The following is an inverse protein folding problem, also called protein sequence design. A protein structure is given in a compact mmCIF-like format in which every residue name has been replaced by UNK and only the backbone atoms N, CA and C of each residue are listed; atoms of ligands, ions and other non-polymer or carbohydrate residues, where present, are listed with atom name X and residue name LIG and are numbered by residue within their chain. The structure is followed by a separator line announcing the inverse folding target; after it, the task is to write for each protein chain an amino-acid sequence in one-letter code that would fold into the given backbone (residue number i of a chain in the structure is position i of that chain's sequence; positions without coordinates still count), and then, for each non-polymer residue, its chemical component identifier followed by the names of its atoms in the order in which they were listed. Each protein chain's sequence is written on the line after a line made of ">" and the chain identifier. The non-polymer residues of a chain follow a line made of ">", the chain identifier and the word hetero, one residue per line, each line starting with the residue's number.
data_IF_698874981588
#
_entry.id   IF_698874981588
#
_cell.length_a   1.000
_cell.length_b   1.000
_cell.length_c   1.000
_cell.angle_alpha   90.00
_cell.angle_beta   90.00
_cell.angle_gamma   90.00
#
_symmetry.space_group_name_H-M   'P 1'
#
loop_
_entity.id
_entity.type
_entity.pdbx_description
1 polymer ?
#
# COMPACT_ATOMS: atom_id res chain seq x y z
N UNK A 1 11.08 16.96 -15.66
CA UNK A 1 10.37 15.81 -15.97
C UNK A 1 9.58 15.85 -14.21
N UNK A 2 9.64 16.18 -13.30
CA UNK A 2 8.81 15.97 -12.01
C UNK A 2 7.86 16.82 -12.55
N UNK A 3 8.08 18.20 -12.32
CA UNK A 3 7.09 19.61 -13.07
C UNK A 3 6.44 19.45 -13.80
N UNK A 4 6.80 18.78 -15.27
CA UNK A 4 6.24 18.36 -16.45
C UNK A 4 4.66 17.22 -15.88
N UNK A 5 5.01 16.52 -15.40
CA UNK A 5 4.24 15.43 -14.86
C UNK A 5 3.02 16.13 -13.99
N UNK A 6 3.58 16.59 -12.77
CA UNK A 6 3.03 17.33 -12.16
C UNK A 6 1.56 18.08 -12.86
N UNK A 7 2.17 19.03 -13.71
CA UNK A 7 1.01 20.26 -14.25
C UNK A 7 0.50 19.52 -15.55
N UNK A 8 0.78 18.59 -15.82
CA UNK A 8 0.24 17.31 -17.00
C UNK A 8 -0.85 16.83 -16.18
N UNK A 9 -1.05 16.51 -15.06
CA UNK A 9 -1.76 15.47 -14.25
C UNK A 9 -2.94 16.67 -13.60
N UNK A 10 -2.28 17.52 -13.27
CA UNK A 10 -3.23 18.75 -12.27
C UNK A 10 -3.90 19.37 -13.44
N UNK A 11 -3.51 19.61 -14.76
CA UNK A 11 -4.18 20.96 -15.17
C UNK A 11 -5.81 19.39 -16.50
N UNK A 12 -5.24 18.46 -16.60
CA UNK A 12 -6.28 17.26 -16.80
C UNK A 12 -7.45 16.63 -15.38
N UNK A 13 -6.81 16.71 -14.30
CA UNK A 13 -7.89 16.68 -13.57
C UNK A 13 -8.64 17.78 -13.25
N UNK A 14 -7.86 19.23 -12.88
CA UNK A 14 -8.64 20.20 -13.33
C UNK A 14 -10.08 21.04 -13.84
N UNK A 15 -9.42 20.22 -14.80
CA UNK A 15 -10.63 20.27 -16.29
C UNK A 15 -11.39 19.53 -16.45
N UNK A 16 -11.40 18.04 -15.68
CA UNK A 16 -12.22 17.30 -15.84
C UNK A 16 -13.68 17.10 -14.63
N UNK A 17 -12.93 17.82 -13.63
CA UNK A 17 -13.77 18.03 -12.86
C UNK A 17 -15.34 18.05 -12.54
N UNK A 18 -15.44 19.47 -13.50
CA UNK A 18 -16.53 19.81 -13.79
C UNK A 18 -17.44 18.77 -14.57
N UNK A 19 -16.92 17.83 -15.48
CA UNK A 19 -17.81 16.80 -16.32
C UNK A 19 -18.35 16.03 -14.83
N UNK A 20 -17.44 15.33 -14.42
CA UNK A 20 -17.40 14.28 -13.65
C UNK A 20 -18.58 14.79 -11.83
N UNK A 21 -18.58 15.96 -12.19
CA UNK A 21 -19.39 16.65 -10.97
C UNK A 21 -18.30 16.66 -9.47
N UNK A 22 -16.85 16.35 -9.54
CA UNK A 22 -15.95 16.07 -8.82
C UNK A 22 -15.31 17.01 -8.23
N UNK A 23 -14.34 16.78 -7.11
CA UNK A 23 -13.50 17.60 -6.74
C UNK A 23 -12.15 17.37 -6.67
N UNK A 24 -11.36 17.93 -6.84
CA UNK A 24 -10.15 17.25 -7.27
C UNK A 24 -9.49 16.45 -5.90
N UNK A 25 -8.48 15.28 -6.22
CA UNK A 25 -8.23 14.71 -5.12
C UNK A 25 -7.42 15.01 -4.26
N UNK A 26 -7.72 14.62 -2.97
CA UNK A 26 -6.63 14.88 -1.86
C UNK A 26 -4.77 15.02 -2.00
N UNK A 27 -3.96 15.58 -1.94
CA UNK A 27 -2.75 15.90 -2.08
C UNK A 27 -2.09 14.42 -1.97
N UNK A 28 -2.24 13.47 -1.07
CA UNK A 28 -1.79 11.96 -1.06
C UNK A 28 -2.26 11.59 -2.78
N UNK A 29 -3.91 11.31 -2.66
CA UNK A 29 -4.09 10.73 -4.09
C UNK A 29 -3.61 11.50 -5.04
N UNK A 30 -3.69 12.54 -5.53
CA UNK A 30 -3.40 13.29 -6.45
C UNK A 30 -1.51 12.72 -6.34
N UNK A 31 -1.01 12.90 -5.85
CA UNK A 31 0.50 12.56 -6.05
C UNK A 31 0.71 11.04 -6.21
N UNK A 32 -0.17 9.72 -5.54
CA UNK A 32 -0.19 8.30 -6.07
C UNK A 32 -0.85 8.47 -7.46
N UNK A 33 -2.11 9.50 -8.02
CA UNK A 33 -2.28 9.04 -9.41
C UNK A 33 -1.03 9.43 -10.36
N UNK A 34 -0.44 10.64 -10.04
CA UNK A 34 0.84 11.28 -10.92
C UNK A 34 2.09 10.27 -10.95
N UNK A 35 2.33 9.45 -9.99
CA UNK A 35 3.67 8.36 -9.44
C UNK A 35 3.20 7.30 -10.40
N UNK A 36 1.98 6.90 -10.39
CA UNK A 36 1.88 5.54 -11.58
C UNK A 36 1.64 6.55 -13.16
N UNK A 37 1.00 7.75 -13.59
CA UNK A 37 1.43 8.04 -14.72
C UNK A 37 2.72 7.97 -14.75
N UNK A 38 3.91 8.82 -13.97
CA UNK A 38 5.07 8.66 -14.28
C UNK A 38 5.49 7.03 -14.88
N UNK A 39 5.33 6.08 -13.77
CA UNK A 39 6.28 4.90 -13.96
C UNK A 39 5.64 4.21 -15.12
N UNK A 40 4.27 4.65 -15.52
CA UNK A 40 3.60 3.87 -16.96
C UNK A 40 4.79 4.59 -18.45
N UNK A 41 4.54 5.89 -17.91
CA UNK A 41 5.40 6.95 -18.99
C UNK A 41 6.49 5.95 -19.32
N UNK A 42 7.42 6.55 -18.15
CA UNK A 42 8.62 6.41 -18.34
C UNK A 42 8.95 4.55 -18.46
N UNK A 43 8.03 3.81 -18.85
CA UNK A 43 8.11 2.61 -18.82
C UNK A 43 9.09 1.55 -17.74
N UNK A 44 8.83 1.60 -16.56
CA UNK A 44 9.58 1.45 -15.39
C UNK A 44 9.26 -0.51 -15.89
N UNK A 45 10.14 -1.30 -15.33
CA UNK A 45 10.03 -2.59 -15.63
C UNK A 45 9.26 -2.74 -14.00
N UNK A 46 9.96 -2.56 -12.97
CA UNK A 46 9.49 -2.59 -11.72
C UNK A 46 9.07 -1.28 -10.91
N UNK A 47 8.02 -1.15 -10.10
CA UNK A 47 7.54 0.13 -9.25
C UNK A 47 7.65 -0.66 -8.02
N UNK A 48 8.20 -0.08 -7.08
CA UNK A 48 8.45 -0.22 -5.78
C UNK A 48 7.24 0.92 -5.01
N UNK A 49 6.25 0.84 -4.67
CA UNK A 49 5.22 1.09 -3.89
C UNK A 49 5.41 1.22 -2.36
N UNK A 50 5.88 2.23 -2.18
CA UNK A 50 5.63 2.76 -0.65
C UNK A 50 3.97 2.63 0.01
N UNK A 51 3.98 2.56 1.23
CA UNK A 51 1.73 2.87 1.42
C UNK A 51 2.26 4.18 2.46
N UNK A 52 1.50 4.77 2.42
CA UNK A 52 1.37 6.28 2.88
C UNK A 52 1.28 5.96 4.62
N UNK A 53 -0.15 5.55 4.52
CA UNK A 53 -0.44 5.53 5.93
C UNK A 53 -1.82 4.37 5.98
N UNK A 54 -1.37 3.20 7.44
CA UNK A 54 -2.16 2.31 7.14
C UNK A 54 -1.76 0.81 6.26
N UNK A 55 -2.42 0.68 5.16
CA UNK A 55 -2.78 -0.23 4.23
C UNK A 55 -3.78 -0.49 3.39
N UNK A 56 -5.05 -1.24 4.64
CA UNK A 56 -6.18 -1.68 3.53
C UNK A 56 -7.06 -0.50 2.99
N UNK A 57 -7.14 1.05 3.63
CA UNK A 57 -7.75 2.03 3.31
C UNK A 57 -7.02 3.18 2.35
N UNK A 58 -5.18 2.46 2.13
CA UNK A 58 -4.28 3.66 2.04
C UNK A 58 -4.34 3.81 0.10
N UNK A 59 -4.07 4.86 -0.56
CA UNK A 59 -4.74 4.97 -1.58
C UNK A 59 -3.63 4.49 -2.69
N UNK A 60 -2.43 4.10 -2.28
CA UNK A 60 -1.83 3.37 -3.13
C UNK A 60 -2.12 1.63 -2.89
N UNK A 61 -3.21 1.18 -2.18
CA UNK A 61 -3.57 -0.69 -1.94
C UNK A 61 -4.69 -0.55 -3.32
N UNK A 62 -4.48 0.06 -4.65
CA UNK A 62 -5.35 0.06 -5.91
C UNK A 62 -4.81 -0.93 -6.32
N UNK A 63 -3.59 -1.69 -6.48
CA UNK A 63 -2.74 -2.52 -7.19
C UNK A 63 -3.31 -4.16 -6.45
N UNK A 64 -3.75 -4.39 -8.28
CA UNK A 64 -4.83 -5.54 -8.03
C UNK A 64 -3.88 -7.02 -8.00
N UNK A 65 -2.83 -7.15 -8.57
CA UNK A 65 -2.25 -7.56 -8.68
C UNK A 65 -0.54 -7.93 -8.36
N UNK A 66 -0.15 -7.43 -6.99
CA UNK A 66 1.14 -6.57 -7.14
C UNK A 66 2.09 -8.13 -6.82
N UNK A 67 3.39 -8.47 -7.97
CA UNK A 67 4.24 -9.34 -7.70
C UNK A 67 4.67 -9.33 -6.52
N UNK A 68 4.82 -8.96 -5.19
CA UNK A 68 4.81 -9.13 -3.73
C UNK A 68 4.49 -8.05 -2.90
N UNK A 69 3.53 -8.68 -1.93
CA UNK A 69 3.48 -7.34 -0.66
C UNK A 69 4.94 -7.72 0.82
N UNK A 70 5.29 -6.35 1.07
CA UNK A 70 6.15 -6.78 2.12
C UNK A 70 5.42 -5.87 3.34
N UNK A 71 5.60 -5.97 4.65
CA UNK A 71 5.46 -5.77 5.50
C UNK A 71 6.91 -6.24 6.50
N UNK A 72 7.42 -4.57 6.76
CA UNK A 72 7.88 -4.20 7.83
C UNK A 72 8.26 -4.31 9.10
N UNK A 73 8.63 -4.63 10.12
CA UNK A 73 8.76 -4.06 11.13
C UNK A 73 7.61 -3.01 11.53
N UNK A 74 6.82 -3.68 12.37
CA UNK A 74 5.62 -2.32 12.96
C UNK A 74 5.66 -2.37 14.52
N UNK A 75 5.10 -1.08 14.80
CA UNK A 75 5.39 -0.30 15.95
C UNK A 75 4.03 0.54 16.09
N UNK A 76 3.91 1.45 17.29
CA UNK A 76 2.72 2.05 17.36
C UNK A 76 3.11 3.19 16.55
N UNK A 77 1.76 3.56 15.41
CA UNK A 77 2.16 4.32 14.55
C UNK A 77 0.50 5.28 14.39
N UNK A 78 0.84 6.38 14.24
CA UNK A 78 -1.12 6.99 13.57
C UNK A 78 -2.05 6.52 14.19
N UNK A 79 -2.33 6.79 15.87
CA UNK A 79 -2.87 5.76 16.86
C UNK A 79 -4.16 6.49 16.20
N UNK A 80 -4.58 7.56 16.11
CA UNK A 80 -5.76 8.16 15.99
C UNK A 80 -6.59 7.78 14.14
N UNK A 81 -5.59 7.17 13.28
CA UNK A 81 -6.10 6.54 12.23
C UNK A 81 -6.24 5.22 12.21
N UNK A 82 -5.05 4.55 13.17
CA UNK A 82 -4.81 3.10 12.22
C UNK A 82 -5.60 2.05 14.12
N UNK A 83 -5.36 2.85 14.99
CA UNK A 83 -6.16 2.22 16.41
C UNK A 83 -4.97 2.31 17.09
N UNK A 84 -5.23 2.24 18.57
CA UNK A 84 -4.32 2.75 19.67
C UNK A 84 -3.55 1.48 20.48
N UNK A 85 -3.69 -0.23 19.72
CA UNK A 85 -3.37 -1.35 19.88
C UNK A 85 -2.58 -2.07 18.51
N UNK A 86 -1.55 -2.33 18.72
CA UNK A 86 -0.25 -2.97 17.93
C UNK A 86 -1.02 -3.90 16.83
N UNK A 87 -2.22 -4.94 17.45
CA UNK A 87 -3.04 -5.84 16.40
C UNK A 87 -3.74 -4.82 15.78
N UNK A 88 -4.62 -3.72 15.81
CA UNK A 88 -5.31 -2.55 15.25
C UNK A 88 -4.29 -2.10 13.95
N UNK A 89 -3.05 -1.80 14.50
CA UNK A 89 -2.33 -1.55 13.34
C UNK A 89 -1.66 -2.95 12.32
N UNK A 90 -1.62 -3.90 12.81
CA UNK A 90 -0.99 -5.20 12.12
C UNK A 90 -2.06 -5.57 11.25
N UNK A 91 -3.56 -4.82 11.62
CA UNK A 91 -4.66 -5.25 10.79
C UNK A 91 -4.85 -4.63 9.23
N UNK A 92 -4.54 -3.33 9.89
CA UNK A 92 -3.99 -2.29 8.82
C UNK A 92 -3.55 -2.37 7.69
N UNK A 93 -1.93 -2.38 8.25
CA UNK A 93 -0.90 -2.70 7.68
C UNK A 93 -0.81 -3.82 6.95
N UNK A 94 -1.73 -5.35 7.36
CA UNK A 94 -1.67 -6.56 6.69
C UNK A 94 -2.73 -6.62 5.80
N UNK A 95 -3.86 -4.97 5.31
CA UNK A 95 -4.78 -5.26 4.16
C UNK A 95 -4.22 -4.98 2.77
N UNK A 96 -2.66 -5.09 2.55
CA UNK A 96 -2.16 -4.63 1.19
C UNK A 96 -1.84 -5.70 0.91
N UNK A 97 -1.91 -7.04 1.56
CA UNK A 97 -2.29 -8.60 0.88
C UNK A 97 -3.15 -8.95 -0.18
N UNK A 98 -2.94 -9.35 -1.23
CA UNK A 98 -3.41 -9.94 -2.00
C UNK A 98 -3.58 -11.44 -2.41
N UNK A 99 -4.80 -11.83 -2.76
CA UNK A 99 -4.69 -13.40 -3.24
C UNK A 99 -4.20 -13.39 -4.42
N UNK A 100 -3.82 -14.74 -4.00
CA UNK A 100 -2.31 -15.24 -5.49
C UNK A 100 -1.29 -15.06 -4.88
N UNK A 101 -0.82 -13.37 -4.60
CA UNK A 101 0.29 -12.72 -4.51
C UNK A 101 1.29 -12.90 -3.16
N UNK A 102 2.45 -13.30 -3.26
CA UNK A 102 3.38 -13.72 -2.58
C UNK A 102 3.34 -12.24 -1.39
N UNK A 103 3.26 -12.87 0.12
CA UNK A 103 3.68 -11.58 1.34
C UNK A 103 4.73 -12.03 1.85
N UNK A 104 5.61 -11.16 2.30
CA UNK A 104 6.62 -11.75 3.27
C UNK A 104 6.78 -10.55 4.43
N UNK A 105 6.90 -10.46 5.26
CA UNK A 105 7.02 -10.02 6.69
C UNK A 105 8.74 -9.70 7.33
N UNK A 106 9.21 -9.72 8.19
CA UNK A 106 9.96 -9.42 9.14
C UNK A 106 9.68 -10.11 10.79
N UNK A 107 10.51 -10.39 11.58
CA UNK A 107 10.05 -10.19 12.89
C UNK A 107 9.07 -9.44 13.34
N UNK A 108 8.07 -9.64 14.30
CA UNK A 108 7.11 -8.53 14.07
C UNK A 108 6.72 -8.61 16.05
N UNK A 109 6.99 -7.38 16.55
CA UNK A 109 6.73 -7.54 17.93
C UNK A 109 5.16 -7.78 19.01
N UNK A 110 4.83 -8.31 19.83
CA UNK A 110 4.11 -8.79 20.00
C UNK A 110 2.92 -9.73 19.73
N UNK A 111 1.67 -9.82 19.83
CA UNK A 111 0.91 -10.95 18.41
C UNK A 111 0.44 -10.06 16.99
N UNK A 112 1.33 -9.38 16.54
CA UNK A 112 1.17 -8.73 15.54
C UNK A 112 1.23 -9.53 14.37
N UNK A 113 2.05 -10.51 14.60
CA UNK A 113 2.34 -11.68 13.73
C UNK A 113 1.46 -12.74 13.38
N UNK A 114 0.85 -12.76 14.71
CA UNK A 114 -0.81 -13.65 14.90
C UNK A 114 -2.21 -12.97 14.11
N UNK A 115 -1.74 -11.63 14.48
CA UNK A 115 -2.67 -10.96 13.20
C UNK A 115 -2.41 -11.18 11.76
N UNK A 116 -1.04 -10.46 11.65
CA UNK A 116 -0.85 -10.81 10.01
C UNK A 116 -1.64 -12.18 9.45
N UNK A 117 -0.52 -13.18 9.93
CA UNK A 117 -1.52 -14.54 9.94
C UNK A 117 -3.00 -14.63 9.60
N UNK A 118 -3.71 -14.15 10.21
CA UNK A 118 -5.02 -14.54 10.21
C UNK A 118 -5.73 -13.00 9.12
N UNK A 119 -5.69 -12.23 9.08
CA UNK A 119 -5.48 -11.51 8.09
C UNK A 119 -5.21 -11.99 6.79
N UNK A 120 -4.16 -12.62 6.55
CA UNK A 120 -3.77 -13.72 5.06
C UNK A 120 -4.55 -14.65 4.89
N UNK A 121 -5.22 -15.25 5.70
CA UNK A 121 -6.22 -16.63 5.79
C UNK A 121 -7.74 -15.35 5.31
N UNK A 122 -7.82 -14.74 6.16
CA UNK A 122 -9.16 -14.25 5.50
C UNK A 122 -8.60 -13.55 4.13
N UNK A 123 -8.02 -12.72 3.41
CA UNK A 123 -7.54 -12.52 2.34
C UNK A 123 -7.75 -13.43 1.51
N UNK A 124 -7.22 -14.70 2.12
CA UNK A 124 -7.14 -16.05 0.79
C UNK A 124 -6.16 -15.70 0.32
N UNK A 125 -4.32 -15.26 1.00
CA UNK A 125 -3.44 -15.70 0.79
C UNK A 125 -2.54 -16.76 1.31
N UNK A 126 -1.80 -17.70 0.91
CA UNK A 126 -1.88 -18.89 1.30
C UNK A 126 0.06 -18.85 2.08
N UNK A 127 0.31 -17.93 2.61
CA UNK A 127 1.25 -17.69 3.28
C UNK A 127 1.80 -15.92 3.62
N UNK A 128 1.35 -15.48 4.70
CA UNK A 128 3.02 -14.69 5.14
C UNK A 128 4.24 -14.90 5.58
N UNK A 129 4.93 -15.01 4.27
CA UNK A 129 6.60 -15.79 4.74
C UNK A 129 7.20 -15.07 5.42
N UNK A 130 8.11 -15.26 6.89
CA UNK A 130 9.14 -14.49 7.77
C UNK A 130 10.54 -14.65 6.88
N UNK A 131 10.74 -13.76 6.44
CA UNK A 131 12.75 -13.58 5.58
C UNK A 131 13.21 -14.36 6.32
N UNK A 132 13.51 -14.23 7.19
CA UNK A 132 14.78 -14.70 8.09
C UNK A 132 14.70 -16.50 8.66
N UNK A 133 13.33 -16.40 8.42
CA UNK A 133 12.86 -18.30 8.17
C UNK A 133 13.15 -18.73 7.19
N UNK A 134 13.30 -18.09 5.82
CA UNK A 134 13.47 -18.41 4.30
C UNK A 134 14.87 -18.54 4.02
N UNK A 135 15.63 -17.63 4.95
CA UNK A 135 17.16 -17.85 5.31
C UNK A 135 17.49 -19.20 5.82
N UNK A 136 17.20 -19.98 6.44
CA UNK A 136 18.00 -21.01 7.07
C UNK A 136 17.28 -22.23 6.09
N UNK A 137 16.80 -21.87 5.18
CA UNK A 137 16.40 -22.88 4.08
C UNK A 137 17.02 -23.36 2.78
#
# INVERSE_FOLDING_TARGET
>A
MFTDYFWQCYNKLIEGKDSDGGSMPSYFKFLTVMAFKVFVQEKVDVAVIEVGIGGQYDCTNIVRKPVVCGITSLGIDHVSILGDTIEKIAWQKAGIMKPGCPAVTVPQPGDSLQVINQRAKEIGVSACRDVEKMRMM
#
